data_IF_287248757962
#
_entry.id   IF_287248757962
#
_cell.length_a   1.000
_cell.length_b   1.000
_cell.length_c   1.000
_cell.angle_alpha   90.00
_cell.angle_beta   90.00
_cell.angle_gamma   90.00
#
_symmetry.space_group_name_H-M   'P 1'
#
loop_
_entity.id
_entity.type
_entity.pdbx_description
1 polymer ?
#
# COMPACT_ATOMS: atom_id res chain seq x y z
N UNK A 1 8.89 -27.12 1.27
CA UNK A 1 7.47 -26.56 2.85
C UNK A 1 7.49 -25.37 2.08
N UNK A 2 6.12 -24.91 1.86
CA UNK A 2 5.61 -23.65 1.46
C UNK A 2 6.47 -22.88 2.61
N UNK A 3 6.67 -21.79 1.71
CA UNK A 3 6.97 -20.13 3.70
C UNK A 3 5.79 -19.84 4.14
N UNK A 4 6.75 -20.46 5.15
CA UNK A 4 5.44 -20.05 6.39
C UNK A 4 4.54 -18.71 6.34
N UNK A 5 4.23 -17.97 5.53
CA UNK A 5 3.83 -16.26 5.66
C UNK A 5 3.31 -15.94 4.09
N UNK A 6 3.08 -17.17 3.19
CA UNK A 6 1.66 -16.37 1.86
C UNK A 6 0.68 -17.61 2.21
N UNK A 7 -0.22 -16.77 2.25
CA UNK A 7 -1.41 -17.40 2.42
C UNK A 7 -2.05 -18.16 0.80
N UNK A 8 -1.33 -17.24 -0.31
CA UNK A 8 -1.53 -16.30 -1.87
C UNK A 8 -0.22 -16.82 -1.61
N UNK A 9 -0.03 -17.75 -3.05
CA UNK A 9 1.46 -17.84 -3.62
C UNK A 9 1.91 -17.06 -4.59
N UNK A 10 3.29 -16.98 -4.86
CA UNK A 10 3.58 -15.90 -6.03
C UNK A 10 2.56 -16.18 -7.37
N UNK A 11 2.50 -17.31 -7.75
CA UNK A 11 2.34 -18.46 -8.61
C UNK A 11 0.76 -17.58 -8.96
N UNK A 12 -0.43 -17.84 -7.85
CA UNK A 12 -1.47 -17.57 -7.94
C UNK A 12 -2.16 -16.13 -8.16
N UNK A 13 -0.68 -15.31 -7.24
CA UNK A 13 -1.19 -13.69 -7.54
C UNK A 13 -0.53 -13.19 -9.08
N UNK A 14 0.03 -13.82 -9.72
CA UNK A 14 0.53 -13.88 -10.91
C UNK A 14 -0.55 -14.48 -12.06
N UNK A 15 -0.94 -15.44 -11.72
CA UNK A 15 -2.12 -15.99 -12.41
C UNK A 15 -3.12 -14.54 -12.69
N UNK A 16 -3.48 -14.33 -11.14
CA UNK A 16 -4.90 -13.35 -10.73
C UNK A 16 -4.52 -12.46 -11.80
N UNK A 17 -3.50 -11.41 -11.44
CA UNK A 17 -3.49 -10.27 -11.58
C UNK A 17 -2.42 -9.72 -13.20
N UNK A 18 -1.80 -11.29 -13.91
CA UNK A 18 -1.17 -10.97 -14.87
C UNK A 18 -1.82 -11.53 -16.22
N UNK A 19 -1.92 -12.61 -15.62
CA UNK A 19 -2.48 -13.79 -17.04
C UNK A 19 -3.72 -13.89 -17.03
N UNK A 20 -4.88 -13.45 -15.81
CA UNK A 20 -6.47 -13.20 -15.62
C UNK A 20 -6.87 -11.62 -15.64
N UNK A 21 -5.80 -10.95 -15.89
CA UNK A 21 -6.04 -9.31 -16.00
C UNK A 21 -7.37 -8.91 -16.81
N UNK A 22 -7.84 -9.51 -17.97
CA UNK A 22 -8.75 -9.23 -18.94
C UNK A 22 -10.05 -10.19 -18.42
N UNK A 23 -9.88 -10.72 -17.94
CA UNK A 23 -11.06 -11.90 -17.39
C UNK A 23 -11.71 -11.00 -16.56
N UNK A 24 -13.32 -11.72 -16.64
CA UNK A 24 -14.53 -11.00 -16.14
C UNK A 24 -14.33 -11.27 -14.22
N UNK A 25 -15.11 -10.59 -13.50
CA UNK A 25 -15.22 -10.81 -12.29
C UNK A 25 -15.56 -12.31 -11.49
N UNK A 26 -16.27 -12.69 -12.34
CA UNK A 26 -16.93 -14.47 -11.84
C UNK A 26 -15.67 -14.93 -12.15
N UNK A 27 -15.14 -15.01 -13.31
CA UNK A 27 -13.97 -16.09 -13.48
C UNK A 27 -12.93 -15.83 -12.63
N UNK A 28 -12.72 -14.26 -12.33
CA UNK A 28 -11.56 -14.22 -11.12
C UNK A 28 -11.77 -15.16 -10.01
N UNK A 29 -13.01 -14.72 -9.23
CA UNK A 29 -13.45 -14.83 -8.16
C UNK A 29 -13.23 -16.59 -8.20
N UNK A 30 -14.08 -17.00 -9.22
CA UNK A 30 -14.02 -18.75 -9.03
C UNK A 30 -12.81 -19.31 -9.33
N UNK A 31 -11.51 -18.87 -9.91
CA UNK A 31 -10.39 -18.94 -9.70
C UNK A 31 -9.59 -18.48 -8.41
N UNK A 32 -10.34 -17.66 -7.82
CA UNK A 32 -9.35 -17.74 -6.49
C UNK A 32 -9.83 -18.46 -5.29
N UNK A 33 -11.57 -18.53 -5.55
CA UNK A 33 -11.81 -19.54 -4.33
C UNK A 33 -11.67 -21.36 -4.58
N UNK A 34 -11.27 -21.44 -5.70
CA UNK A 34 -10.51 -22.78 -6.27
C UNK A 34 -9.56 -23.00 -5.41
N UNK A 35 -8.49 -22.01 -5.53
CA UNK A 35 -7.44 -21.89 -5.03
C UNK A 35 -7.68 -22.04 -3.77
N UNK A 36 -8.77 -21.24 -3.29
CA UNK A 36 -8.37 -21.52 -1.20
C UNK A 36 -8.83 -22.52 -0.90
N UNK A 37 -9.94 -23.10 -1.58
CA UNK A 37 -10.12 -24.78 -1.12
C UNK A 37 -9.10 -25.76 -1.91
N UNK A 38 -7.99 -25.30 -2.26
CA UNK A 38 -7.13 -26.13 -2.00
C UNK A 38 -6.21 -26.21 -1.16
N UNK A 39 -6.20 -24.71 -0.42
CA UNK A 39 -5.24 -24.22 0.82
C UNK A 39 -5.53 -24.27 2.07
N UNK A 40 -7.16 -24.01 2.40
CA UNK A 40 -8.05 -24.03 3.27
C UNK A 40 -7.48 -24.70 4.52
N UNK A 41 -7.06 -26.55 4.51
CA UNK A 41 -6.94 -26.95 5.36
C UNK A 41 -5.55 -26.70 6.22
N UNK A 42 -4.83 -26.16 5.50
CA UNK A 42 -3.01 -25.46 5.86
C UNK A 42 -3.26 -24.61 6.77
N UNK A 43 -4.89 -24.14 7.05
CA UNK A 43 -4.42 -22.35 7.76
C UNK A 43 -5.73 -22.28 8.90
N UNK A 44 -5.61 -21.47 10.24
CA UNK A 44 -6.67 -21.47 10.78
C UNK A 44 -8.08 -20.96 10.30
N UNK A 45 -9.11 -21.05 11.10
CA UNK A 45 -10.59 -20.66 9.41
C UNK A 45 -10.32 -19.02 9.63
N UNK A 46 -10.33 -18.08 10.56
CA UNK A 46 -10.46 -16.52 10.95
C UNK A 46 -9.11 -16.14 9.89
N UNK A 47 -7.92 -17.09 9.41
CA UNK A 47 -7.18 -16.42 8.22
C UNK A 47 -7.56 -16.86 7.23
N UNK A 48 -8.19 -17.84 7.15
CA UNK A 48 -9.11 -18.47 5.79
C UNK A 48 -10.42 -17.43 5.78
N UNK A 49 -11.00 -16.93 6.34
CA UNK A 49 -11.89 -15.96 5.97
C UNK A 49 -11.46 -14.52 5.94
N UNK A 50 -10.53 -14.18 6.70
CA UNK A 50 -9.84 -12.70 6.62
C UNK A 50 -9.69 -12.78 5.00
N UNK A 51 -8.45 -13.66 4.53
CA UNK A 51 -7.96 -13.68 3.53
C UNK A 51 -8.80 -13.98 1.98
N UNK A 52 -9.47 -14.73 2.24
CA UNK A 52 -10.96 -14.78 1.51
C UNK A 52 -11.57 -13.59 1.20
N UNK A 53 -11.78 -12.57 2.26
CA UNK A 53 -13.29 -11.17 2.33
C UNK A 53 -11.72 -10.28 1.31
N UNK A 54 -10.69 -10.09 1.57
CA UNK A 54 -9.59 -9.61 1.04
C UNK A 54 -9.62 -9.06 -0.16
N UNK A 55 -9.13 -10.78 -0.46
CA UNK A 55 -9.03 -11.18 -2.27
C UNK A 55 -10.33 -10.56 -2.63
N UNK A 56 -11.28 -10.99 -2.20
CA UNK A 56 -12.69 -10.39 -2.96
C UNK A 56 -12.68 -8.99 -3.11
N UNK A 57 -12.97 -8.42 -1.93
CA UNK A 57 -12.86 -7.03 -2.09
C UNK A 57 -11.95 -6.40 -3.30
N UNK A 58 -10.55 -6.78 -3.20
CA UNK A 58 -9.73 -6.05 -3.73
C UNK A 58 -10.20 -6.66 -5.87
N UNK A 59 -10.45 -8.03 -6.20
CA UNK A 59 -11.22 -8.36 -7.03
C UNK A 59 -12.39 -7.57 -7.50
N UNK A 60 -13.42 -6.91 -6.61
CA UNK A 60 -14.42 -6.51 -6.77
C UNK A 60 -13.84 -4.80 -7.00
N UNK A 61 -12.83 -4.58 -6.17
CA UNK A 61 -12.79 -3.09 -6.61
C UNK A 61 -11.70 -2.89 -7.66
N UNK A 62 -10.84 -3.62 -8.12
CA UNK A 62 -10.16 -4.15 -9.47
C UNK A 62 -11.26 -3.83 -11.04
N UNK A 63 -12.16 -4.49 -10.55
CA UNK A 63 -13.28 -4.54 -11.26
C UNK A 63 -14.51 -3.89 -11.65
N UNK A 64 -14.05 -2.40 -10.52
CA UNK A 64 -15.00 -1.10 -10.58
C UNK A 64 -16.13 -1.85 -10.00
N UNK A 65 -16.77 -3.15 -9.64
CA UNK A 65 -17.59 -2.96 -8.55
C UNK A 65 -17.67 -2.69 -7.47
N UNK A 66 -17.47 -1.41 -7.12
CA UNK A 66 -17.65 -0.63 -6.01
C UNK A 66 -18.65 -0.80 -4.80
N UNK A 67 -19.68 -1.40 -5.51
CA UNK A 67 -20.66 -1.45 -4.60
C UNK A 67 -20.88 -2.96 -3.84
N UNK A 68 -20.22 -3.47 -4.53
CA UNK A 68 -19.59 -5.16 -3.85
C UNK A 68 -19.17 -5.05 -3.01
N UNK A 69 -17.53 -4.39 -3.69
CA UNK A 69 -16.33 -4.39 -2.88
C UNK A 69 -16.43 -3.71 -1.30
N UNK A 70 -17.90 -2.02 -1.13
CA UNK A 70 -18.15 -2.25 -0.49
C UNK A 70 -18.19 -2.42 1.43
N UNK A 71 -19.24 -3.41 0.91
CA UNK A 71 -19.70 -4.36 2.49
C UNK A 71 -18.50 -5.21 2.92
N UNK A 72 -17.51 -5.50 1.87
CA UNK A 72 -16.37 -7.03 2.44
C UNK A 72 -15.03 -5.49 3.10
N UNK A 73 -15.26 -4.44 2.26
CA UNK A 73 -14.47 -3.39 3.03
C UNK A 73 -14.78 -2.72 4.20
N UNK A 74 -16.03 -2.68 4.32
CA UNK A 74 -16.51 -1.83 5.82
C UNK A 74 -16.25 -3.33 7.14
N UNK A 75 -16.73 -4.51 6.66
CA UNK A 75 -16.41 -5.86 7.38
C UNK A 75 -14.60 -5.76 7.17
N UNK A 76 -13.81 -5.87 7.09
CA UNK A 76 -12.82 -6.09 7.35
C UNK A 76 -11.79 -4.99 8.15
N UNK A 77 -12.49 -3.55 7.70
CA UNK A 77 -12.35 -2.18 8.60
C UNK A 77 -12.62 -2.20 10.31
N UNK A 78 -13.86 -3.35 10.39
CA UNK A 78 -14.47 -3.24 12.15
C UNK A 78 -13.57 -4.31 12.55
N UNK A 79 -13.01 -5.87 12.05
CA UNK A 79 -12.06 -6.80 12.54
C UNK A 79 -10.83 -6.57 13.14
N UNK A 80 -10.38 -7.37 13.99
CA UNK A 80 -9.39 -7.51 14.48
C UNK A 80 -8.08 -8.14 12.90
N UNK A 81 -7.27 -7.49 12.76
CA UNK A 81 -6.24 -7.95 11.47
C UNK A 81 -5.68 -9.05 12.04
N UNK A 82 -5.64 -10.76 11.59
CA UNK A 82 -5.48 -11.62 12.22
C UNK A 82 -3.65 -11.33 11.88
N UNK A 83 -2.74 -12.13 13.06
CA UNK A 83 -1.60 -12.20 12.78
C UNK A 83 -0.94 -12.50 11.31
N UNK A 84 0.19 -11.90 11.40
CA UNK A 84 1.27 -11.78 9.95
C UNK A 84 0.35 -11.23 8.94
N UNK A 85 -0.50 -11.07 8.63
CA UNK A 85 -1.22 -10.77 7.49
C UNK A 85 -0.86 -8.89 7.37
N UNK A 86 -0.74 -8.59 5.87
CA UNK A 86 -0.40 -6.99 5.35
C UNK A 86 -1.83 -6.56 6.47
N UNK A 87 -1.37 -5.61 6.90
CA UNK A 87 -1.75 -4.57 8.33
C UNK A 87 -3.41 -3.59 7.11
N UNK A 88 -4.22 -3.17 8.41
CA UNK A 88 -5.30 -3.33 8.07
C UNK A 88 -5.39 -1.52 6.89
N UNK A 89 -3.97 -0.67 7.25
CA UNK A 89 -4.22 0.50 6.32
C UNK A 89 -4.69 0.32 4.83
N UNK A 90 -4.19 -1.18 4.15
CA UNK A 90 -4.35 -1.32 2.68
C UNK A 90 -5.85 -1.35 2.47
N UNK A 91 -6.57 -1.68 3.42
CA UNK A 91 -8.23 -1.94 3.27
C UNK A 91 -8.86 -0.24 3.74
N UNK A 92 -8.14 0.42 4.98
CA UNK A 92 -9.13 1.72 5.06
C UNK A 92 -8.82 2.62 3.78
N UNK A 93 -7.56 2.16 3.11
CA UNK A 93 -7.50 3.54 1.93
C UNK A 93 -8.31 2.43 0.58
N UNK A 94 -8.55 1.53 0.91
CA UNK A 94 -9.17 1.10 -0.35
C UNK A 94 -10.79 1.29 -0.14
N UNK A 95 -11.20 1.79 1.33
CA UNK A 95 -12.24 1.86 1.71
C UNK A 95 -12.72 3.69 1.49
N UNK A 96 -11.74 4.19 1.89
CA UNK A 96 -11.76 5.33 1.40
C UNK A 96 -11.85 5.92 -0.01
N UNK A 97 -11.22 5.18 -0.70
CA UNK A 97 -11.54 4.98 -2.53
C UNK A 97 -12.61 4.48 -3.22
N UNK A 98 -13.57 3.73 -2.20
CA UNK A 98 -14.37 2.98 -2.32
C UNK A 98 -15.71 3.95 -2.46
N UNK A 99 -15.61 4.54 -1.23
CA UNK A 99 -16.52 5.75 -1.07
C UNK A 99 -16.60 6.78 -1.48
N UNK A 100 -15.14 6.88 -2.02
CA UNK A 100 -15.22 8.15 -3.17
C UNK A 100 -15.86 8.10 -4.61
N UNK A 101 -15.60 6.94 -5.00
CA UNK A 101 -15.79 6.50 -6.11
C UNK A 101 -17.50 6.12 -6.27
N UNK A 102 -18.04 5.90 -5.31
CA UNK A 102 -19.42 5.75 -4.84
C UNK A 102 -20.39 7.27 -4.53
N UNK A 103 -19.16 8.36 -4.37
CA UNK A 103 -20.08 9.59 -4.29
C UNK A 103 -20.36 9.74 -3.27
N UNK A 104 -20.01 8.79 -1.75
CA UNK A 104 -20.37 8.75 -0.30
C UNK A 104 -19.02 9.77 0.21
N UNK A 105 -18.97 11.00 -0.12
CA UNK A 105 -17.66 12.09 0.04
C UNK A 105 -17.53 12.21 2.14
N UNK A 106 -18.97 12.11 2.13
CA UNK A 106 -18.71 12.11 3.74
C UNK A 106 -18.26 11.24 4.57
N UNK A 107 -19.05 9.85 4.21
CA UNK A 107 -17.84 8.58 4.53
C UNK A 107 -16.75 8.28 4.43
N UNK A 108 -16.66 8.86 2.79
CA UNK A 108 -15.11 8.85 2.64
C UNK A 108 -14.21 9.67 3.90
N UNK A 109 -14.79 10.72 3.66
CA UNK A 109 -13.83 11.58 4.99
C UNK A 109 -14.23 11.33 5.81
N UNK A 110 -14.85 10.89 6.76
CA UNK A 110 -15.31 9.97 7.93
C UNK A 110 -13.92 8.86 8.63
N UNK A 111 -14.15 8.01 7.21
CA UNK A 111 -13.11 7.09 7.67
C UNK A 111 -11.38 7.57 7.57
N UNK A 112 -11.36 8.22 6.05
CA UNK A 112 -10.12 9.38 6.43
C UNK A 112 -9.55 10.15 8.26
N UNK A 113 -10.97 10.79 8.01
CA UNK A 113 -10.39 10.93 9.81
C UNK A 113 -10.08 10.57 11.34
N UNK A 114 -10.56 9.07 11.18
CA UNK A 114 -10.63 7.82 12.18
C UNK A 114 -9.11 7.16 11.46
N UNK A 115 -8.71 7.45 10.14
CA UNK A 115 -7.24 6.58 9.96
C UNK A 115 -5.97 7.58 10.36
N UNK A 116 -6.83 9.12 10.06
CA UNK A 116 -5.95 10.14 10.42
C UNK A 116 -5.60 9.84 12.21
N UNK A 117 -6.34 10.08 12.71
CA UNK A 117 -6.05 9.76 14.48
C UNK A 117 -5.35 8.75 14.88
N UNK A 118 -5.54 7.51 14.37
CA UNK A 118 -4.85 6.33 15.00
C UNK A 118 -3.36 6.96 14.46
N UNK A 119 -3.33 7.54 12.91
CA UNK A 119 -1.72 8.07 12.54
C UNK A 119 -0.91 8.65 13.63
N UNK A 120 -1.85 9.92 14.33
CA UNK A 120 -1.72 10.74 15.36
C UNK A 120 -0.77 9.75 16.70
N UNK A 121 -1.48 8.74 17.19
CA UNK A 121 -0.90 8.01 18.04
C UNK A 121 0.21 7.04 17.48
N UNK A 122 0.32 6.37 16.31
CA UNK A 122 1.89 6.00 16.25
C UNK A 122 2.10 6.26 14.75
N UNK A 123 2.89 7.45 14.36
CA UNK A 123 3.01 8.03 13.08
C UNK A 123 3.74 7.37 11.96
N UNK A 124 3.12 7.25 10.94
CA UNK A 124 4.13 5.91 10.07
C UNK A 124 4.01 7.10 8.93
N UNK A 125 4.93 7.72 8.42
CA UNK A 125 5.06 8.72 7.27
C UNK A 125 4.62 8.48 6.11
N UNK A 126 5.10 6.99 5.51
CA UNK A 126 4.47 6.67 4.32
C UNK A 126 2.59 6.14 4.18
N UNK A 127 2.13 5.87 5.54
CA UNK A 127 0.71 5.60 5.28
C UNK A 127 0.02 6.86 5.79
N UNK A 128 0.96 8.30 6.58
CA UNK A 128 0.42 9.54 6.24
C UNK A 128 0.50 10.22 4.89
N UNK A 129 1.26 9.67 3.86
CA UNK A 129 1.63 10.35 2.72
C UNK A 129 0.17 9.49 1.88
N UNK A 130 0.24 8.17 2.24
CA UNK A 130 -0.95 6.98 1.22
C UNK A 130 -2.40 7.96 1.69
N UNK A 131 -2.49 8.09 3.03
CA UNK A 131 -4.05 8.91 3.22
C UNK A 131 -4.01 10.16 3.01
N UNK A 132 -3.00 11.23 2.59
CA UNK A 132 -2.70 12.32 2.45
C UNK A 132 -3.26 12.49 0.94
N UNK A 133 -2.64 11.47 -0.30
CA UNK A 133 -3.12 10.93 -1.24
C UNK A 133 -4.22 11.12 -1.48
N UNK A 134 -5.17 10.27 -0.93
CA UNK A 134 -6.87 9.70 -0.66
C UNK A 134 -7.47 10.80 -0.24
N UNK A 135 -6.78 11.87 0.98
CA UNK A 135 -7.55 12.65 1.00
C UNK A 135 -7.41 14.34 0.15
N UNK A 136 -6.31 14.33 -0.59
CA UNK A 136 -6.44 15.16 -1.98
C UNK A 136 -7.53 14.72 -3.30
N UNK A 137 -7.33 13.53 -3.54
CA UNK A 137 -8.11 13.03 -4.26
C UNK A 137 -9.73 13.21 -4.08
N UNK A 138 -10.14 12.95 -2.77
CA UNK A 138 -11.08 13.42 -2.22
C UNK A 138 -11.75 14.64 -2.49
N UNK A 139 -10.57 15.78 -2.34
CA UNK A 139 -11.12 17.16 -2.01
C UNK A 139 -11.69 18.15 -3.44
N UNK A 140 -10.76 17.17 -4.55
CA UNK A 140 -10.75 17.09 -6.25
C UNK A 140 -12.29 16.74 -6.33
N UNK A 141 -12.63 15.69 -5.70
CA UNK A 141 -13.49 14.42 -6.41
C UNK A 141 -15.33 15.74 -5.74
N UNK A 142 -15.46 15.92 -4.11
CA UNK A 142 -15.70 16.59 -4.09
C UNK A 142 -15.75 18.41 -4.05
N UNK A 143 -15.23 18.85 -4.69
CA UNK A 143 -14.73 20.37 -4.84
C UNK A 143 -14.84 21.22 -3.41
N UNK A 144 -13.91 20.46 -2.46
CA UNK A 144 -14.13 21.10 -1.33
C UNK A 144 -12.21 21.62 -1.68
N UNK A 145 -12.29 22.57 -0.31
CA UNK A 145 -10.72 23.26 -0.06
C UNK A 145 -9.97 22.21 1.03
N UNK A 146 -8.89 22.09 0.84
CA UNK A 146 -8.07 21.28 1.78
C UNK A 146 -8.12 22.22 3.08
N UNK A 147 -7.97 21.03 3.85
CA UNK A 147 -8.06 21.55 5.51
C UNK A 147 -6.87 21.80 5.84
N UNK A 148 -6.95 22.82 6.39
CA UNK A 148 -5.26 23.05 7.30
C UNK A 148 -4.96 22.77 8.01
N UNK A 149 -5.74 21.66 9.08
CA UNK A 149 -5.34 21.20 9.90
C UNK A 149 -4.27 19.66 9.49
N UNK A 150 -4.36 19.12 8.35
CA UNK A 150 -3.82 17.87 8.27
C UNK A 150 -2.30 18.66 7.50
N UNK A 151 -2.20 20.19 7.47
CA UNK A 151 -0.60 20.66 6.75
C UNK A 151 0.54 20.35 7.87
N UNK A 152 0.11 20.34 9.19
CA UNK A 152 1.41 19.46 9.93
C UNK A 152 1.53 17.84 9.42
N UNK A 153 0.66 17.50 9.00
CA UNK A 153 1.35 16.01 8.45
C UNK A 153 2.05 15.99 7.56
N UNK A 154 1.58 17.05 6.65
CA UNK A 154 2.67 16.93 5.34
C UNK A 154 4.04 17.50 5.62
N UNK A 155 4.02 18.20 6.77
CA UNK A 155 5.72 18.62 7.40
C UNK A 155 6.20 17.28 7.46
N UNK A 156 5.35 16.63 8.96
CA UNK A 156 5.81 15.12 9.14
C UNK A 156 6.47 14.51 7.99
N UNK A 157 5.86 14.30 7.56
CA UNK A 157 6.20 13.20 6.02
C UNK A 157 7.71 13.77 5.09
N UNK A 158 7.54 15.11 5.31
CA UNK A 158 8.60 15.42 4.75
C UNK A 158 10.10 15.44 5.30
N UNK A 159 9.48 15.76 6.80
CA UNK A 159 10.82 15.75 7.43
C UNK A 159 11.15 14.01 7.94
N UNK A 160 10.38 13.08 8.13
CA UNK A 160 10.69 11.72 8.45
C UNK A 160 10.96 11.05 7.71
N UNK A 161 10.97 11.47 6.21
CA UNK A 161 11.25 11.05 4.88
C UNK A 161 11.94 11.40 4.35
N UNK A 162 12.75 12.15 4.67
CA UNK A 162 13.68 13.47 4.14
C UNK A 162 13.39 13.61 2.51
N UNK A 163 12.45 14.42 2.15
CA UNK A 163 11.87 14.74 0.90
C UNK A 163 12.80 16.25 0.34
N UNK A 164 12.82 16.43 -0.81
CA UNK A 164 13.31 17.80 -0.73
C UNK A 164 12.42 18.53 -0.36
N UNK A 165 12.82 20.08 0.23
CA UNK A 165 11.67 21.43 0.05
C UNK A 165 11.07 21.92 -1.33
N UNK A 166 9.83 21.93 -1.40
CA UNK A 166 9.44 22.60 -2.53
C UNK A 166 8.57 23.96 -2.08
N UNK A 167 8.47 25.08 -2.60
CA UNK A 167 7.17 25.94 -2.31
C UNK A 167 6.18 25.72 -3.90
N UNK A 168 5.17 24.83 -2.93
CA UNK A 168 4.22 24.17 -4.06
C UNK A 168 3.19 24.50 -3.31
N UNK A 169 2.05 24.85 -3.72
CA UNK A 169 0.28 24.85 -2.88
C UNK A 169 0.20 23.72 -2.31
N UNK A 170 -0.88 23.38 -1.40
CA UNK A 170 -1.00 21.94 -0.22
C UNK A 170 -1.15 21.24 -1.08
N UNK A 171 -1.86 20.77 -2.25
CA UNK A 171 -2.34 20.50 -2.73
C UNK A 171 -1.18 19.65 -3.87
N UNK A 172 -0.54 20.60 -4.56
CA UNK A 172 0.49 19.86 -5.55
C UNK A 172 1.74 19.25 -4.56
N UNK A 173 2.00 19.94 -3.32
CA UNK A 173 2.69 19.42 -2.40
C UNK A 173 2.80 18.13 -2.30
N UNK A 174 1.50 17.81 -1.78
CA UNK A 174 1.23 16.01 -1.42
C UNK A 174 1.39 15.51 -3.14
N UNK A 175 0.73 15.73 -3.82
CA UNK A 175 1.32 15.41 -5.56
C UNK A 175 2.36 14.84 -5.75
N UNK A 176 3.24 16.04 -5.34
CA UNK A 176 4.53 15.93 -5.84
C UNK A 176 5.76 14.73 -5.02
N UNK A 177 5.26 15.33 -3.48
CA UNK A 177 5.94 13.82 -2.82
C UNK A 177 5.13 12.85 -3.21
N UNK A 178 4.22 12.19 -3.38
CA UNK A 178 3.84 10.93 -4.02
C UNK A 178 4.12 10.36 -5.25
N UNK A 179 4.12 10.93 -5.77
CA UNK A 179 4.53 11.22 -7.43
C UNK A 179 6.10 10.71 -7.18
N UNK A 180 6.81 11.69 -6.78
CA UNK A 180 8.12 11.03 -6.10
C UNK A 180 8.51 9.99 -5.15
N UNK A 181 7.83 9.76 -4.27
CA UNK A 181 7.67 8.43 -4.06
C UNK A 181 7.71 6.78 -4.24
N UNK A 182 6.69 7.01 -5.39
CA UNK A 182 6.28 6.39 -6.21
C UNK A 182 7.30 6.02 -6.93
N UNK A 183 7.81 6.91 -7.49
CA UNK A 183 9.26 6.91 -9.08
C UNK A 183 10.27 6.08 -8.41
N UNK A 184 10.68 6.54 -6.79
CA UNK A 184 11.50 6.13 -6.19
C UNK A 184 11.69 4.82 -5.84
N UNK A 185 10.32 4.56 -5.10
CA UNK A 185 9.55 2.97 -4.59
C UNK A 185 9.62 1.79 -6.30
N UNK A 186 9.33 2.44 -7.37
CA UNK A 186 9.44 1.67 -8.17
C UNK A 186 10.90 1.09 -8.93
N UNK A 187 11.76 2.37 -8.89
CA UNK A 187 13.18 2.10 -9.28
C UNK A 187 14.04 1.00 -7.67
N UNK A 188 13.70 1.14 -6.57
CA UNK A 188 14.40 0.63 -5.71
C UNK A 188 13.38 -1.01 -5.55
N UNK A 189 12.41 -0.84 -5.64
CA UNK A 189 11.92 -2.31 -6.32
C UNK A 189 12.28 -3.36 -7.44
N UNK A 190 12.50 -2.70 -8.49
CA UNK A 190 13.05 -3.29 -9.61
C UNK A 190 14.84 -3.59 -9.20
N UNK A 191 15.64 -2.62 -8.82
CA UNK A 191 16.89 -3.18 -8.24
C UNK A 191 16.65 -4.65 -7.39
N UNK A 192 16.06 -4.79 -6.17
CA UNK A 192 15.76 -5.96 -5.50
C UNK A 192 15.10 -7.12 -6.42
N UNK A 193 14.60 -7.04 -7.16
CA UNK A 193 14.12 -8.36 -7.69
C UNK A 193 14.63 -8.50 -9.04
N UNK A 194 15.73 -7.93 -9.40
CA UNK A 194 16.97 -8.48 -10.20
C UNK A 194 17.34 -9.63 -9.97
N UNK A 195 16.78 -10.87 -10.60
CA UNK A 195 17.50 -11.62 -10.59
C UNK A 195 18.82 -12.14 -11.18
N UNK A 196 19.59 -13.45 -11.40
CA UNK A 196 20.93 -13.61 -11.85
C UNK A 196 21.77 -12.38 -12.49
N UNK A 197 21.89 -11.03 -11.30
CA UNK A 197 23.24 -10.13 -11.44
C UNK A 197 24.41 -10.57 -9.96
N UNK A 198 25.71 -10.51 -10.35
CA UNK A 198 26.46 -10.31 -9.46
C UNK A 198 26.35 -9.57 -7.96
N UNK A 199 26.81 -9.65 -6.84
CA UNK A 199 26.84 -8.86 -5.79
C UNK A 199 27.33 -7.41 -6.14
N UNK A 200 28.39 -7.51 -7.19
CA UNK A 200 28.83 -6.15 -7.22
C UNK A 200 28.39 -5.65 -8.31
N UNK A 201 27.69 -6.02 -8.71
CA UNK A 201 26.64 -5.27 -10.01
C UNK A 201 25.53 -4.78 -9.32
N UNK A 202 24.79 -5.21 -8.29
CA UNK A 202 24.15 -5.09 -7.44
C UNK A 202 24.70 -4.10 -6.30
N UNK A 203 25.66 -4.17 -5.83
CA UNK A 203 25.98 -2.90 -5.16
C UNK A 203 26.02 -1.61 -6.15
N UNK A 204 26.95 -1.88 -6.86
CA UNK A 204 26.88 -0.33 -8.13
C UNK A 204 25.80 0.22 -8.78
N UNK A 205 24.79 -1.15 -8.66
CA UNK A 205 23.10 -0.29 -8.92
C UNK A 205 22.86 0.26 -7.27
N UNK A 206 22.89 0.33 -6.60
CA UNK A 206 22.14 0.99 -5.27
C UNK A 206 22.98 1.98 -4.87
N UNK A 207 24.55 2.22 -5.56
CA UNK A 207 25.49 2.95 -5.73
C UNK A 207 25.01 4.44 -6.33
N UNK A 208 24.34 3.88 -7.37
CA UNK A 208 24.03 4.62 -8.72
C UNK A 208 22.05 5.67 -8.45
N UNK A 209 21.23 4.13 -7.32
CA UNK A 209 20.42 4.80 -7.05
C UNK A 209 20.85 5.42 -5.93
N UNK A 210 21.76 5.50 -4.66
CA UNK A 210 21.97 6.65 -3.87
C UNK A 210 22.25 8.11 -4.14
N UNK A 211 23.32 8.01 -5.34
CA UNK A 211 23.57 9.23 -5.97
C UNK A 211 22.22 10.23 -6.53
N UNK A 212 21.15 9.45 -7.16
CA UNK A 212 20.06 9.88 -7.62
C UNK A 212 18.87 10.09 -6.78
N UNK A 213 18.69 9.57 -5.66
CA UNK A 213 17.84 9.57 -5.37
C UNK A 213 17.50 11.02 -4.26
N UNK A 214 16.77 11.55 -4.05
CA UNK A 214 16.29 12.73 -3.57
C UNK A 214 15.90 12.96 -2.24
N UNK A 215 14.71 11.86 -1.84
CA UNK A 215 14.86 10.98 -0.27
C UNK A 215 15.66 10.46 -0.12
N UNK A 216 16.20 10.86 1.55
CA UNK A 216 16.34 10.44 2.76
C UNK A 216 16.52 8.93 2.63
N UNK A 217 15.15 8.89 3.34
CA UNK A 217 14.50 7.39 3.40
C UNK A 217 15.44 6.54 2.78
N UNK A 218 15.51 6.50 1.28
CA UNK A 218 15.57 5.54 0.67
C UNK A 218 17.01 5.28 0.22
N UNK A 219 17.91 6.68 0.34
CA UNK A 219 18.99 6.67 0.00
C UNK A 219 19.71 5.77 1.66
N UNK A 220 19.38 5.79 2.84
CA UNK A 220 19.67 5.38 3.94
C UNK A 220 18.95 3.74 3.49
N UNK A 221 18.08 3.47 3.45
CA UNK A 221 17.30 1.87 3.11
C UNK A 221 18.90 1.26 1.83
N UNK A 222 19.17 1.61 0.65
CA UNK A 222 19.76 1.32 0.03
C UNK A 222 21.23 1.12 0.20
N UNK A 223 21.62 1.80 1.36
CA UNK A 223 23.58 2.48 1.93
C UNK A 223 23.41 0.93 2.59
N UNK A 224 21.93 0.75 3.32
CA UNK A 224 22.36 -0.35 4.39
C UNK A 224 21.97 -1.44 3.35
N UNK A 225 21.67 -1.59 1.96
CA UNK A 225 21.89 -2.86 1.63
C UNK A 225 23.36 -3.26 0.97
N UNK A 226 23.97 -2.15 0.61
CA UNK A 226 25.30 -2.47 0.23
C UNK A 226 26.53 -2.96 1.47
N UNK A 227 26.23 -2.05 2.60
CA UNK A 227 27.06 -2.81 4.06
C UNK A 227 25.92 -2.84 4.98
N UNK A 228 25.49 -4.47 5.36
CA UNK A 228 24.67 -4.61 6.38
C UNK A 228 25.95 -4.48 7.36
N UNK A 229 25.54 -3.60 8.35
CA UNK A 229 25.93 -3.76 9.38
C UNK A 229 26.14 -5.00 10.09
N UNK A 230 27.17 -5.58 10.25
CA UNK A 230 27.84 -6.52 11.45
C UNK A 230 26.88 -6.40 12.28
N UNK A 231 26.12 -6.81 12.88
CA UNK A 231 25.29 -6.80 14.31
C UNK A 231 26.49 -6.66 15.61
N UNK A 232 26.99 -5.92 16.20
CA UNK A 232 28.22 -5.96 16.81
C UNK A 232 27.53 -6.33 18.22
N UNK A 233 26.99 -7.54 18.68
CA UNK A 233 26.34 -8.55 19.62
C UNK A 233 27.21 -10.11 19.47
N UNK A 234 27.92 -10.41 19.51
CA UNK A 234 28.45 -11.08 20.76
C UNK A 234 28.14 -10.19 21.70
#
# INVERSE_FOLDING_TARGET
MPQQNQFFSKEFMLTLYRELWEADTKTKIQFTLNYIETVKENYPLELVEYMTQTQLANIYFDQQEYEKALPLLKEINEKETPEKTAGKHLYTSLLIRTHRFLKNYKEALSVFEGAMEQQNQNPKAFKILDLLEDYVNLCEDAVWPFDPIYEPHIHQVIQDLGFPEKNLSTIELVRFLEQLNKTWNIRLGTIQVKEDISQEERNKLFQEYIQECPIQWYRDYASRCISPKINPQN
#
